data_IF_983128923007
#
_entry.id   IF_983128923007
#
_cell.length_a   1.000
_cell.length_b   1.000
_cell.length_c   1.000
_cell.angle_alpha   90.00
_cell.angle_beta   90.00
_cell.angle_gamma   90.00
#
_symmetry.space_group_name_H-M   'P 1'
#
loop_
_entity.id
_entity.type
_entity.pdbx_description
1 polymer ?
#
# COMPACT_ATOMS: atom_id res chain seq x y z
N UNK A 1 -0.15 -17.02 14.99
CA UNK A 1 -0.65 -15.71 15.11
C UNK A 1 -1.32 -15.38 13.58
N UNK A 2 -2.84 -14.55 14.17
CA UNK A 2 -3.27 -14.41 13.08
C UNK A 2 -2.86 -13.18 12.36
N UNK A 3 -2.76 -13.28 11.04
CA UNK A 3 -3.25 -12.04 10.08
C UNK A 3 -4.24 -11.51 9.59
N UNK A 4 -4.39 -10.30 9.56
CA UNK A 4 -5.38 -9.65 9.22
C UNK A 4 -5.13 -8.72 8.00
N UNK A 5 -5.91 -8.94 6.48
CA UNK A 5 -5.60 -8.55 5.21
C UNK A 5 -6.23 -7.49 4.98
N UNK A 6 -6.19 -5.96 4.88
CA UNK A 6 -6.97 -5.50 4.89
C UNK A 6 -7.50 -5.01 3.61
N UNK A 7 -6.56 -5.97 2.13
CA UNK A 7 -7.00 -5.95 0.63
C UNK A 7 -7.87 -7.12 0.60
N UNK A 8 -8.83 -7.22 0.47
CA UNK A 8 -9.94 -8.48 -0.01
C UNK A 8 -10.04 -8.32 -1.74
N UNK A 9 -10.31 -9.53 -1.90
CA UNK A 9 -10.36 -10.23 -3.49
C UNK A 9 -11.75 -10.88 -3.69
N UNK A 10 -12.32 -10.65 -4.44
CA UNK A 10 -13.68 -11.68 -4.66
C UNK A 10 -13.16 -13.13 -5.48
N UNK A 11 -14.17 -13.97 -5.31
CA UNK A 11 -13.73 -15.25 -5.60
C UNK A 11 -13.20 -15.36 -6.82
N UNK A 12 -13.18 -14.60 -7.68
CA UNK A 12 -12.54 -14.59 -9.53
C UNK A 12 -11.30 -13.93 -9.37
N UNK A 13 -10.19 -13.62 -7.86
CA UNK A 13 -9.35 -12.73 -7.70
C UNK A 13 -9.48 -11.24 -8.23
N UNK A 14 -10.92 -10.89 -8.27
CA UNK A 14 -11.03 -9.68 -9.23
C UNK A 14 -10.90 -8.80 -7.40
N UNK A 15 -10.56 -7.49 -7.77
CA UNK A 15 -10.74 -6.67 -6.49
C UNK A 15 -11.49 -5.94 -5.36
N UNK A 16 -11.88 -5.96 -4.59
CA UNK A 16 -12.85 -6.62 -3.61
C UNK A 16 -13.20 -4.81 -3.14
N UNK A 17 -12.05 -4.82 -2.09
CA UNK A 17 -12.41 -3.98 -1.30
C UNK A 17 -10.41 -2.96 -1.02
N UNK A 18 -9.58 -2.44 -0.35
CA UNK A 18 -8.71 -1.96 -0.01
C UNK A 18 -9.33 -0.92 1.17
N UNK A 19 -8.83 -1.41 2.44
CA UNK A 19 -8.57 -0.50 3.54
C UNK A 19 -7.07 0.11 4.02
N UNK A 20 -6.97 1.49 4.15
CA UNK A 20 -5.85 1.84 4.33
C UNK A 20 -5.59 1.38 5.54
N UNK A 21 -4.39 1.04 5.70
CA UNK A 21 -3.43 0.78 7.01
C UNK A 21 -3.51 1.75 8.08
N UNK A 22 -2.83 2.70 7.51
CA UNK A 22 -2.42 4.44 8.44
C UNK A 22 -4.06 4.54 9.25
N UNK A 23 -4.88 4.98 8.24
CA UNK A 23 -6.71 5.69 8.88
C UNK A 23 -7.40 4.55 9.21
N UNK A 24 -7.56 3.59 8.54
CA UNK A 24 -8.76 2.97 8.26
C UNK A 24 -9.71 3.03 7.64
N UNK A 25 -9.69 4.17 6.59
CA UNK A 25 -10.55 4.18 5.65
C UNK A 25 -10.60 3.31 4.56
N UNK A 26 -11.91 3.54 4.14
CA UNK A 26 -12.14 2.61 2.61
C UNK A 26 -11.87 3.47 1.34
N UNK A 27 -10.99 2.43 0.56
CA UNK A 27 -10.74 3.01 -0.44
C UNK A 27 -11.74 2.95 -1.74
N UNK A 28 -11.37 4.08 -2.65
CA UNK A 28 -12.35 3.95 -3.77
C UNK A 28 -12.34 2.77 -4.92
N UNK A 29 -12.73 1.84 -4.78
CA UNK A 29 -12.99 0.40 -6.06
C UNK A 29 -14.38 0.33 -6.64
N UNK A 30 -13.67 0.52 -7.74
CA UNK A 30 -15.08 -0.22 -8.88
C UNK A 30 -14.51 -0.96 -9.91
N UNK A 31 -15.20 -1.58 -10.33
CA UNK A 31 -15.52 -3.00 -11.14
C UNK A 31 -14.17 -3.40 -11.06
N UNK A 32 -13.58 -3.75 -9.67
CA UNK A 32 -12.49 -4.29 -9.21
C UNK A 32 -11.04 -3.53 -9.87
N UNK A 33 -11.64 -2.67 -9.85
CA UNK A 33 -10.06 -1.47 -10.13
C UNK A 33 -10.29 -0.63 -9.00
N UNK A 34 -9.09 -0.29 -8.36
CA UNK A 34 -8.83 1.15 -7.51
C UNK A 34 -8.97 2.37 -8.04
N UNK A 35 -9.31 3.07 -7.63
CA UNK A 35 -9.86 4.32 -8.54
C UNK A 35 -9.52 5.57 -7.61
N UNK A 36 -8.39 6.20 -6.70
CA UNK A 36 -8.00 6.56 -6.43
C UNK A 36 -6.68 6.89 -5.81
N UNK A 37 -5.73 7.35 -5.81
CA UNK A 37 -4.21 7.31 -5.32
C UNK A 37 -4.09 6.60 -4.04
N UNK A 38 -3.39 5.76 -4.16
CA UNK A 38 -3.03 4.86 -3.43
C UNK A 38 -1.25 4.36 -3.68
N UNK A 39 -0.84 4.39 -1.98
CA UNK A 39 0.25 3.59 -2.29
C UNK A 39 0.64 2.32 -1.54
N UNK A 40 1.18 1.09 -2.45
CA UNK A 40 0.59 -0.14 -2.00
C UNK A 40 1.97 -0.93 -1.66
N UNK A 41 2.80 -1.41 -1.11
CA UNK A 41 3.65 -2.00 -0.79
C UNK A 41 3.76 -3.28 -0.12
N UNK A 42 4.81 -3.95 -0.73
CA UNK A 42 5.10 -5.79 -0.10
C UNK A 42 6.84 -5.69 0.14
N UNK A 43 7.25 -6.19 1.45
CA UNK A 43 8.18 -6.39 1.21
C UNK A 43 8.58 -7.33 2.22
N UNK A 44 9.72 -8.34 1.57
CA UNK A 44 10.40 -9.69 1.88
C UNK A 44 11.20 -9.13 2.45
N UNK A 45 11.33 -9.18 3.77
CA UNK A 45 12.61 -9.21 4.88
C UNK A 45 13.72 -10.45 4.72
N UNK A 46 14.95 -9.88 4.77
CA UNK A 46 15.94 -10.96 4.02
C UNK A 46 16.61 -11.24 5.59
N UNK A 47 17.95 -12.18 4.84
CA UNK A 47 18.41 -12.84 5.82
C UNK A 47 19.01 -12.39 7.24
N UNK A 48 19.57 -10.87 7.06
CA UNK A 48 20.13 -10.25 8.01
C UNK A 48 19.48 -9.17 8.89
N UNK A 49 17.86 -9.44 8.47
CA UNK A 49 16.80 -9.09 9.07
C UNK A 49 16.19 -9.88 10.75
N UNK A 50 15.88 -9.10 11.50
CA UNK A 50 15.19 -9.81 12.59
C UNK A 50 14.23 -10.33 12.38
N UNK A 51 13.76 -9.93 11.09
CA UNK A 51 12.04 -10.52 10.75
C UNK A 51 12.59 -11.18 9.42
N UNK A 52 13.54 -11.77 8.96
CA UNK A 52 13.75 -13.14 8.11
C UNK A 52 12.27 -13.77 7.97
N UNK A 53 12.02 -14.00 7.03
CA UNK A 53 10.73 -14.95 6.59
C UNK A 53 9.45 -14.19 6.46
N UNK A 54 9.28 -12.92 6.73
CA UNK A 54 8.30 -12.22 6.78
C UNK A 54 8.12 -11.35 5.42
N UNK A 55 7.14 -11.08 5.17
CA UNK A 55 6.03 -10.45 4.40
C UNK A 55 5.54 -9.30 4.72
N UNK A 56 5.58 -8.25 4.30
CA UNK A 56 4.91 -7.06 4.83
C UNK A 56 4.33 -6.36 3.90
N UNK A 57 2.75 -6.55 3.91
CA UNK A 57 2.24 -5.85 2.99
C UNK A 57 1.44 -4.62 3.79
N UNK A 58 1.13 -3.37 3.13
CA UNK A 58 -0.24 -2.62 3.79
C UNK A 58 0.10 -1.66 2.14
N UNK A 59 -1.06 -0.71 2.68
CA UNK A 59 -1.87 0.01 1.72
C UNK A 59 -2.10 1.10 2.65
N UNK A 60 -2.08 2.57 1.91
CA UNK A 60 -2.05 3.71 1.94
C UNK A 60 -2.66 4.59 1.12
N UNK A 61 -3.67 5.56 1.98
CA UNK A 61 -5.05 6.51 1.16
C UNK A 61 -3.48 7.64 1.19
N UNK A 62 -3.83 8.40 -0.02
CA UNK A 62 -2.61 9.65 -0.61
C UNK A 62 -2.22 10.47 1.04
N UNK A 63 -3.24 10.87 1.20
CA UNK A 63 -3.34 11.57 2.72
C UNK A 63 -2.26 10.85 3.60
N UNK A 64 -2.57 9.79 4.45
CA UNK A 64 -1.26 9.15 4.95
C UNK A 64 -0.34 8.58 4.23
N UNK A 65 -0.10 8.54 2.76
CA UNK A 65 1.17 8.41 2.75
C UNK A 65 2.35 10.02 3.02
N UNK A 66 1.45 11.33 2.45
CA UNK A 66 1.61 12.35 2.75
C UNK A 66 1.93 12.78 4.14
N UNK A 67 1.35 12.30 5.32
CA UNK A 67 1.41 12.71 6.72
C UNK A 67 3.04 11.64 7.14
N UNK A 68 3.04 10.19 6.23
CA UNK A 68 3.83 9.84 6.95
C UNK A 68 5.50 10.02 6.26
N UNK A 69 5.11 10.38 5.22
CA UNK A 69 6.57 11.02 4.52
C UNK A 69 6.98 12.47 4.36
N UNK A 70 6.25 13.25 5.42
CA UNK A 70 6.48 14.53 5.70
C UNK A 70 6.53 14.27 7.06
N UNK A 71 6.92 13.10 8.00
CA UNK A 71 7.28 13.06 9.14
C UNK A 71 8.90 12.35 8.65
N UNK A 72 9.22 11.95 7.71
CA UNK A 72 10.62 11.67 7.50
C UNK A 72 11.62 12.60 7.74
N UNK A 73 12.89 12.20 8.48
CA UNK A 73 13.75 13.30 8.80
C UNK A 73 14.45 13.69 7.20
N UNK A 74 14.69 12.52 6.20
CA UNK A 74 15.07 13.00 4.87
C UNK A 74 14.02 12.31 4.13
N UNK A 75 13.25 13.22 3.24
CA UNK A 75 12.46 12.86 2.22
C UNK A 75 12.44 11.96 1.27
N UNK A 76 11.46 10.88 0.75
CA UNK A 76 11.68 10.02 -0.48
C UNK A 76 12.30 11.54 -1.69
N UNK A 77 13.25 10.79 -2.53
CA UNK A 77 12.90 11.27 -3.79
C UNK A 77 12.31 11.08 -4.77
N UNK A 78 11.65 12.04 -5.28
CA UNK A 78 11.08 12.10 -6.34
C UNK A 78 11.09 12.60 -7.91
N UNK A 79 10.94 11.54 -8.69
CA UNK A 79 11.17 11.88 -10.03
C UNK A 79 9.86 12.10 -11.01
N UNK A 80 9.80 13.12 -11.74
CA UNK A 80 8.71 13.30 -12.09
C UNK A 80 8.76 12.40 -13.75
N UNK A 81 7.82 11.47 -13.74
CA UNK A 81 7.82 11.29 -15.54
C UNK A 81 7.52 11.56 -16.10
N UNK A 82 8.27 11.56 -17.49
CA UNK A 82 7.86 12.51 -18.75
C UNK A 82 7.25 11.60 -19.34
N UNK A 83 6.11 11.75 -20.09
CA UNK A 83 5.67 10.58 -21.21
C UNK A 83 5.65 11.11 -22.82
N UNK A 84 6.28 10.25 -23.48
CA UNK A 84 5.95 11.01 -24.85
C UNK A 84 5.11 10.18 -25.57
N UNK A 85 4.19 10.77 -26.26
CA UNK A 85 3.43 10.57 -26.67
C UNK A 85 3.66 10.18 -28.61
#
# INVERSE_FOLDING_TARGET
MVKIRMRKYKSDQTLDRVICNGCGRKLVVEDGILREGAFSTEYSWDYFSEKDGEIHRWDLCEECYDRMTGQFRIRPDVEELVEFI
#
